data_IF_483409030457
#
_entry.id   IF_483409030457
#
_cell.length_a   1.000
_cell.length_b   1.000
_cell.length_c   1.000
_cell.angle_alpha   90.00
_cell.angle_beta   90.00
_cell.angle_gamma   90.00
#
_symmetry.space_group_name_H-M   'P 1'
#
loop_
_entity.id
_entity.type
_entity.pdbx_description
1 polymer ?
#
# COMPACT_ATOMS: atom_id res chain seq x y z
N UNK A 1 0.27 3.86 -9.29
CA UNK A 1 -1.06 3.65 -9.88
C UNK A 1 -2.29 3.27 -8.34
N UNK A 2 -3.28 4.07 -8.53
CA UNK A 2 -3.92 3.30 -7.02
C UNK A 2 -4.79 2.55 -7.49
N UNK A 3 -5.37 1.39 -6.97
CA UNK A 3 -6.54 0.21 -7.29
C UNK A 3 -7.31 0.52 -6.28
N UNK A 4 -8.91 0.25 -6.63
CA UNK A 4 -9.68 -0.38 -5.41
C UNK A 4 -10.20 -1.62 -6.10
N UNK A 5 -10.27 -2.21 -5.13
CA UNK A 5 -10.89 -3.80 -5.40
C UNK A 5 -12.27 -3.83 -4.58
N UNK A 6 -12.42 -3.00 -3.39
CA UNK A 6 -13.88 -3.16 -3.05
C UNK A 6 -14.06 -1.96 -1.95
N UNK A 7 -14.85 -1.32 -1.67
CA UNK A 7 -14.94 0.15 -0.77
C UNK A 7 -14.36 -0.49 0.48
N UNK A 8 -13.11 0.45 0.86
CA UNK A 8 -12.23 0.56 1.48
C UNK A 8 -11.10 -0.40 1.46
N UNK A 9 -10.85 -1.27 0.80
CA UNK A 9 -9.68 -2.29 0.09
C UNK A 9 -8.97 -1.38 -1.09
N UNK A 10 -7.76 -1.04 -0.65
CA UNK A 10 -6.65 -0.28 -1.26
C UNK A 10 -5.82 -0.79 -1.59
N UNK A 11 -5.20 -0.48 -2.95
CA UNK A 11 -3.62 -0.56 -3.38
C UNK A 11 -3.15 0.21 -4.22
N UNK A 12 -1.81 0.67 -3.85
CA UNK A 12 -1.10 1.68 -4.52
C UNK A 12 0.19 0.53 -5.18
N UNK A 13 0.46 0.65 -6.31
CA UNK A 13 1.08 0.19 -7.25
C UNK A 13 2.32 0.80 -7.73
N UNK A 14 3.74 1.04 -7.33
CA UNK A 14 4.65 1.77 -8.10
C UNK A 14 5.86 0.69 -8.39
N UNK A 15 6.79 1.25 -9.03
CA UNK A 15 7.98 0.71 -9.64
C UNK A 15 8.83 -0.16 -9.03
N UNK A 16 8.79 -0.40 -7.40
CA UNK A 16 9.73 -0.97 -6.78
C UNK A 16 8.74 -1.69 -5.78
N UNK A 17 7.86 -0.99 -5.25
CA UNK A 17 7.05 -1.67 -4.28
C UNK A 17 5.65 -1.36 -4.74
N UNK A 18 4.99 -2.75 -3.86
CA UNK A 18 3.29 -2.82 -3.59
C UNK A 18 2.76 -2.43 -2.42
N UNK A 19 2.08 -2.14 -2.56
CA UNK A 19 1.13 -1.94 -0.72
C UNK A 19 -0.47 -1.72 -1.01
N UNK A 20 -1.01 -2.57 -0.33
CA UNK A 20 -2.12 -2.78 0.13
C UNK A 20 -2.80 -2.44 1.72
N UNK A 21 -3.74 -1.87 1.66
CA UNK A 21 -4.60 -1.26 2.86
C UNK A 21 -5.95 -2.17 2.63
N UNK A 22 -6.56 -3.06 3.55
CA UNK A 22 -7.85 -3.57 4.00
C UNK A 22 -8.26 -2.62 4.20
N UNK A 23 -9.92 -2.68 4.47
CA UNK A 23 -10.71 -1.74 5.36
C UNK A 23 -11.06 -2.31 6.47
N UNK A 24 -10.21 -3.30 7.27
CA UNK A 24 -10.16 -3.39 8.15
C UNK A 24 -8.62 -2.93 9.60
N UNK A 25 -8.01 -2.69 8.31
CA UNK A 25 -6.68 -2.20 8.87
C UNK A 25 -5.51 -2.82 8.90
N UNK A 26 -5.79 -4.00 7.94
CA UNK A 26 -4.40 -4.92 7.86
C UNK A 26 -3.93 -4.44 6.87
N UNK A 27 -2.36 -4.16 6.36
CA UNK A 27 -1.77 -3.73 5.59
C UNK A 27 -0.58 -5.13 4.70
N UNK A 28 -0.84 -5.07 3.85
CA UNK A 28 0.71 -5.67 2.78
C UNK A 28 1.55 -4.84 2.22
N UNK A 29 2.53 -5.44 2.24
CA UNK A 29 3.89 -4.55 1.48
C UNK A 29 4.92 -5.72 0.68
N UNK A 30 4.95 -5.61 -0.50
CA UNK A 30 6.09 -6.41 -1.14
C UNK A 30 6.58 -5.46 -2.18
N UNK A 31 8.11 -5.71 -1.44
CA UNK A 31 9.32 -5.21 -2.61
C UNK A 31 9.25 -6.12 -3.98
N UNK A 32 8.62 -5.80 -4.77
CA UNK A 32 8.99 -6.49 -6.50
C UNK A 32 9.85 -6.38 -6.81
N UNK A 33 10.94 -6.05 -6.67
CA UNK A 33 12.31 -5.81 -6.90
C UNK A 33 13.22 -7.01 -6.15
N UNK A 34 12.79 -7.24 -5.50
CA UNK A 34 13.05 -8.48 -4.66
C UNK A 34 12.92 -9.51 -4.24
N UNK A 35 11.41 -9.69 -5.11
CA UNK A 35 10.16 -10.39 -4.52
C UNK A 35 9.44 -10.40 -5.91
N UNK A 36 9.55 -10.90 -7.05
CA UNK A 36 9.07 -10.39 -8.47
C UNK A 36 7.76 -10.91 -8.05
N UNK A 37 7.67 -12.18 -7.93
CA UNK A 37 6.52 -12.58 -7.83
C UNK A 37 5.12 -12.32 -6.29
N UNK A 38 5.74 -11.31 -5.84
CA UNK A 38 4.85 -10.81 -4.49
C UNK A 38 4.39 -12.06 -3.42
N UNK A 39 5.68 -12.65 -3.36
CA UNK A 39 5.25 -13.92 -2.34
C UNK A 39 4.95 -13.56 -0.26
N UNK A 40 6.48 -12.74 -0.79
CA UNK A 40 6.47 -12.36 0.81
C UNK A 40 5.75 -11.06 1.35
N UNK A 41 5.01 -11.16 2.07
CA UNK A 41 4.39 -9.65 3.09
C UNK A 41 5.50 -9.07 3.83
N UNK A 42 5.91 -8.22 3.99
CA UNK A 42 6.71 -7.21 4.20
C UNK A 42 6.76 -6.26 5.10
N UNK A 43 5.64 -6.08 5.26
CA UNK A 43 4.47 -4.56 6.30
C UNK A 43 5.12 -4.83 7.77
N UNK A 44 5.12 -6.21 8.23
CA UNK A 44 5.27 -6.63 9.42
C UNK A 44 7.21 -6.42 10.36
N UNK A 45 7.65 -6.21 9.12
CA UNK A 45 9.14 -5.89 9.32
C UNK A 45 9.07 -4.50 9.92
N UNK A 46 10.00 -4.59 10.52
CA UNK A 46 10.27 -2.74 11.47
C UNK A 46 11.08 -2.06 10.59
N UNK A 47 12.13 -2.79 9.65
CA UNK A 47 12.98 -2.41 8.71
C UNK A 47 12.09 -1.63 7.21
N UNK A 48 11.36 -1.33 7.18
CA UNK A 48 10.27 -1.61 6.67
C UNK A 48 9.34 -0.38 6.69
N UNK A 49 9.40 0.01 8.12
CA UNK A 49 8.41 0.86 8.54
C UNK A 49 7.95 2.08 7.50
N UNK A 50 9.47 2.66 7.51
CA UNK A 50 9.60 4.35 6.84
C UNK A 50 8.70 4.05 5.61
N UNK A 51 8.99 2.92 4.70
CA UNK A 51 8.26 2.82 3.39
C UNK A 51 6.71 2.80 3.13
N UNK A 52 6.49 1.53 4.21
CA UNK A 52 4.73 1.61 4.65
C UNK A 52 4.14 3.06 5.01
N UNK A 53 4.61 3.86 6.15
CA UNK A 53 4.15 4.65 6.37
C UNK A 53 3.99 5.93 4.97
N UNK A 54 4.94 5.99 4.05
CA UNK A 54 5.14 6.73 3.07
C UNK A 54 4.08 6.30 2.52
N UNK A 55 3.91 5.04 2.39
CA UNK A 55 2.33 5.09 1.19
C UNK A 55 1.57 4.58 1.98
N UNK A 56 1.42 4.72 3.09
CA UNK A 56 -0.37 4.67 3.82
C UNK A 56 -0.38 6.21 3.89
N UNK A 57 0.31 7.03 4.19
CA UNK A 57 0.74 8.77 3.82
C UNK A 57 -0.06 9.02 2.59
N UNK A 58 0.76 8.86 1.67
CA UNK A 58 0.63 8.55 -0.12
C UNK A 58 -1.31 8.34 -0.25
N UNK A 59 -1.60 7.41 0.12
CA UNK A 59 -3.01 6.62 -0.17
C UNK A 59 -4.13 7.95 0.60
N UNK A 60 -3.58 8.02 2.07
CA UNK A 60 -4.54 9.06 2.70
C UNK A 60 -4.64 10.54 1.86
N UNK A 61 -3.57 10.70 1.22
CA UNK A 61 -3.75 12.16 0.85
C UNK A 61 -4.45 11.74 -0.54
N UNK A 62 -4.48 11.03 -1.04
CA UNK A 62 -5.15 10.25 -2.32
C UNK A 62 -6.73 10.52 -1.96
N UNK A 63 -7.13 9.92 -1.24
CA UNK A 63 -8.53 9.73 -0.68
C UNK A 63 -9.23 11.07 -0.11
N UNK A 64 -8.47 11.82 0.70
CA UNK A 64 -9.14 12.90 1.33
C UNK A 64 -9.13 14.35 -0.22
N UNK A 65 -8.26 13.89 -1.28
CA UNK A 65 -8.77 14.47 -2.31
C UNK A 65 -9.88 13.99 -3.17
N UNK A 66 -10.18 12.67 -3.40
CA UNK A 66 -11.16 12.67 -3.82
C UNK A 66 -12.36 12.74 -3.24
N UNK A 67 -12.43 12.63 -1.69
CA UNK A 67 -14.42 12.91 -1.40
C UNK A 67 -14.45 14.63 -1.29
N UNK A 68 -13.17 15.42 -1.59
CA UNK A 68 -13.66 17.06 -2.00
C UNK A 68 -14.24 17.29 -3.34
N UNK A 69 -14.61 15.94 -3.76
CA UNK A 69 -14.51 16.17 -5.48
C UNK A 69 -15.84 16.13 -6.09
#
# INVERSE_FOLDING_TARGET
MITTFDKGNYSLSGTRWRYIRYKDGSEELYNRKNDPHEWTNVAAKAKNAPVREHFAKALDEILTKDESK
#
